data_IF_084910602797
#
_entry.id   IF_084910602797
#
_cell.length_a   1.000
_cell.length_b   1.000
_cell.length_c   1.000
_cell.angle_alpha   90.00
_cell.angle_beta   90.00
_cell.angle_gamma   90.00
#
_symmetry.space_group_name_H-M   'P 1'
#
loop_
_entity.id
_entity.type
_entity.pdbx_description
1 polymer ?
#
# COMPACT_ATOMS: atom_id res chain seq x y z
N UNK A 1 -8.96 18.48 3.23
CA UNK A 1 -8.24 18.11 2.71
C UNK A 1 -7.72 16.57 2.26
N UNK A 2 -8.29 15.52 2.80
CA UNK A 2 -7.63 14.40 2.64
C UNK A 2 -7.94 13.94 1.33
N UNK A 3 -9.54 14.16 0.90
CA UNK A 3 -9.99 13.82 -0.53
C UNK A 3 -9.28 14.06 -1.59
N UNK A 4 -8.86 15.11 -2.39
CA UNK A 4 -7.75 15.63 -3.27
C UNK A 4 -6.74 14.75 -3.10
N UNK A 5 -5.80 14.36 -1.80
CA UNK A 5 -4.66 13.58 -1.78
C UNK A 5 -5.28 12.32 -1.95
N UNK A 6 -6.37 11.69 -1.43
CA UNK A 6 -6.43 10.48 -1.99
C UNK A 6 -7.10 9.74 -3.51
N UNK A 7 -7.85 10.87 -4.49
CA UNK A 7 -7.79 10.99 -5.68
C UNK A 7 -6.08 10.94 -6.67
N UNK A 8 -5.84 11.85 -5.85
CA UNK A 8 -3.71 12.03 -6.78
C UNK A 8 -3.58 10.28 -6.37
N UNK A 9 -3.18 9.69 -4.95
CA UNK A 9 -2.91 8.40 -5.07
C UNK A 9 -3.57 7.62 -5.48
N UNK A 10 -4.82 7.77 -6.04
CA UNK A 10 -5.60 6.52 -6.73
C UNK A 10 -5.08 6.65 -8.72
N UNK A 11 -4.79 8.50 -8.88
CA UNK A 11 -4.63 8.49 -10.26
C UNK A 11 -2.61 7.80 -9.79
N UNK A 12 -2.32 7.73 -8.91
CA UNK A 12 -0.84 7.84 -8.94
C UNK A 12 -0.21 5.90 -9.23
N UNK A 13 -2.11 5.55 -8.68
CA UNK A 13 -1.66 3.70 -8.45
C UNK A 13 -1.64 2.91 -9.83
N UNK A 14 -2.78 3.81 -10.78
CA UNK A 14 -3.20 3.61 -11.90
C UNK A 14 -2.15 3.77 -12.78
N UNK A 15 -1.14 4.85 -13.05
CA UNK A 15 0.02 5.19 -13.85
C UNK A 15 0.89 4.28 -13.36
N UNK A 16 1.44 3.88 -12.03
CA UNK A 16 1.85 2.64 -11.17
C UNK A 16 1.34 1.39 -12.18
N UNK A 17 0.61 0.78 -11.92
CA UNK A 17 -0.06 -0.60 -12.59
C UNK A 17 -0.16 -0.90 -13.80
N UNK A 18 -0.16 0.59 -15.03
CA UNK A 18 0.37 0.48 -16.13
C UNK A 18 1.82 0.39 -16.36
N UNK A 19 2.70 1.06 -15.77
CA UNK A 19 3.95 0.51 -15.66
C UNK A 19 4.40 -0.94 -15.49
N UNK A 20 3.47 -1.31 -14.13
CA UNK A 20 3.71 -2.44 -13.63
C UNK A 20 3.75 -3.53 -14.87
N UNK A 21 2.22 -3.31 -15.69
CA UNK A 21 1.94 -4.09 -16.75
C UNK A 21 3.17 -4.12 -18.03
N UNK A 22 3.42 -2.91 -18.34
CA UNK A 22 4.54 -2.46 -19.09
C UNK A 22 5.86 -3.61 -19.14
N UNK A 23 6.27 -3.13 -17.61
CA UNK A 23 7.21 -4.11 -17.21
C UNK A 23 7.32 -5.82 -17.27
N UNK A 24 5.94 -6.08 -16.90
CA UNK A 24 5.48 -7.68 -16.83
C UNK A 24 5.50 -7.70 -18.60
N UNK A 25 4.75 -7.33 -19.45
CA UNK A 25 4.48 -7.73 -20.37
C UNK A 25 6.33 -7.78 -21.82
N UNK A 26 7.26 -6.68 -21.38
CA UNK A 26 8.39 -6.57 -21.94
C UNK A 26 8.81 -7.86 -20.93
N UNK A 27 9.06 -8.58 -19.83
CA UNK A 27 9.38 -9.43 -19.23
C UNK A 27 9.18 -10.64 -19.41
N UNK A 28 8.26 -10.78 -20.37
CA UNK A 28 7.06 -11.99 -20.96
C UNK A 28 7.01 -12.93 -19.78
N UNK A 29 6.31 -12.18 -18.80
CA UNK A 29 5.61 -12.78 -18.07
C UNK A 29 6.20 -13.45 -16.85
N UNK A 30 7.78 -13.36 -16.86
CA UNK A 30 8.40 -14.06 -16.31
C UNK A 30 8.56 -13.23 -14.62
N UNK A 31 7.52 -14.43 -13.79
CA UNK A 31 7.51 -14.08 -12.26
C UNK A 31 8.57 -13.75 -11.55
N UNK A 32 9.96 -14.16 -11.97
CA UNK A 32 10.85 -13.94 -11.49
C UNK A 32 11.79 -12.43 -12.07
N UNK A 33 11.36 -12.04 -13.02
CA UNK A 33 11.87 -10.51 -13.46
C UNK A 33 12.12 -10.09 -12.84
N UNK A 34 13.46 -8.83 -12.25
CA UNK A 34 13.45 -8.80 -11.09
C UNK A 34 12.52 -6.88 -11.42
N UNK A 35 12.92 -6.46 -12.80
CA UNK A 35 12.14 -5.42 -12.88
C UNK A 35 10.65 -5.43 -12.76
N UNK A 36 9.89 -6.04 -13.10
CA UNK A 36 8.49 -6.56 -13.14
C UNK A 36 8.13 -6.44 -11.62
N UNK A 37 9.37 -7.44 -11.06
CA UNK A 37 9.41 -7.67 -9.37
C UNK A 37 8.92 -6.14 -8.52
N UNK A 38 9.56 -5.09 -8.77
CA UNK A 38 10.38 -4.40 -8.42
C UNK A 38 9.08 -2.68 -8.52
N UNK A 39 8.58 -3.20 -9.88
CA UNK A 39 7.02 -2.42 -10.24
C UNK A 39 5.61 -2.82 -9.61
N UNK A 40 5.76 -4.18 -9.58
CA UNK A 40 4.26 -4.78 -8.44
C UNK A 40 4.65 -4.51 -7.30
N UNK A 41 6.09 -4.25 -6.43
CA UNK A 41 6.05 -3.98 -5.43
C UNK A 41 5.92 -2.05 -4.87
N UNK A 42 6.26 -1.71 -6.22
CA UNK A 42 5.86 -0.03 -6.06
C UNK A 42 4.39 0.38 -5.90
N UNK A 43 3.76 -0.54 -6.80
CA UNK A 43 2.11 -1.11 -6.86
C UNK A 43 1.96 -0.70 -5.67
N UNK A 44 2.15 -2.01 -5.01
CA UNK A 44 1.79 -2.76 -3.77
C UNK A 44 1.59 -1.62 -3.25
N UNK A 45 3.16 -1.07 -2.64
CA UNK A 45 3.28 0.40 -1.63
C UNK A 45 2.38 1.23 -1.64
N UNK A 46 2.33 1.98 -2.96
CA UNK A 46 1.31 3.00 -2.94
C UNK A 46 -0.35 2.43 -2.55
N UNK A 47 -0.88 1.43 -3.20
CA UNK A 47 -1.99 0.54 -2.61
C UNK A 47 -1.99 0.64 -0.53
N UNK A 48 -0.83 0.23 -0.43
CA UNK A 48 -0.75 0.44 1.53
C UNK A 48 -1.16 1.45 1.54
N UNK A 49 -0.39 2.74 1.27
CA UNK A 49 -0.52 4.28 1.49
C UNK A 49 -2.14 4.34 1.44
N UNK A 50 -2.65 4.04 -0.04
CA UNK A 50 -3.92 5.34 0.11
C UNK A 50 -5.43 3.88 1.31
N UNK A 51 -4.67 2.48 1.39
CA UNK A 51 -5.64 2.06 2.66
C UNK A 51 -5.39 2.48 4.21
N UNK A 52 -3.61 3.03 4.29
CA UNK A 52 -3.71 3.79 5.44
C UNK A 52 -4.49 4.94 5.44
N UNK A 53 -4.10 5.91 4.71
CA UNK A 53 -4.95 7.02 4.58
C UNK A 53 -6.54 6.63 4.19
N UNK A 54 -6.89 5.77 3.84
CA UNK A 54 -8.35 5.70 4.31
C UNK A 54 -9.19 4.96 5.18
N UNK A 55 -8.30 4.21 6.01
CA UNK A 55 -8.16 3.70 7.18
C UNK A 55 -8.36 4.56 8.27
N UNK A 56 -7.36 5.51 8.28
CA UNK A 56 -7.15 7.21 9.44
C UNK A 56 -8.26 7.56 9.64
N UNK A 57 -9.15 7.72 8.58
CA UNK A 57 -10.23 8.13 8.85
C UNK A 57 -11.60 7.60 9.46
N UNK A 58 -11.42 6.23 9.86
CA UNK A 58 -11.91 5.05 10.63
C UNK A 58 -10.73 5.16 12.26
N UNK A 59 -9.82 5.13 11.95
CA UNK A 59 -8.99 4.88 12.99
C UNK A 59 -9.15 5.50 14.70
N UNK A 60 -9.46 6.85 14.50
CA UNK A 60 -10.26 7.23 15.42
C UNK A 60 -11.24 6.71 16.57
N UNK A 61 -11.79 5.42 16.29
CA UNK A 61 -12.63 4.75 17.41
C UNK A 61 -11.92 3.16 18.07
N UNK A 62 -10.96 3.01 17.57
CA UNK A 62 -10.05 1.89 18.39
C UNK A 62 -8.60 1.65 18.62
N UNK A 63 -8.06 2.75 19.51
CA UNK A 63 -6.71 3.04 20.03
C UNK A 63 -6.82 3.75 21.22
N UNK A 64 -7.46 4.48 21.57
CA UNK A 64 -7.34 4.49 23.19
C UNK A 64 -7.96 3.30 24.35
N UNK A 65 -7.91 2.21 24.38
CA UNK A 65 -7.30 1.15 24.94
C UNK A 65 -5.82 0.73 24.64
N UNK A 66 -5.05 0.92 25.35
CA UNK A 66 -4.19 0.18 26.55
C UNK A 66 -4.85 0.25 27.84
N UNK A 67 -4.97 -0.95 28.34
CA UNK A 67 -3.66 -0.95 29.31
C UNK A 67 -3.26 -2.79 28.94
N UNK A 68 -2.36 -3.78 29.23
CA UNK A 68 -1.33 -2.87 30.22
C UNK A 68 0.00 -3.50 29.87
N UNK A 69 1.23 -2.95 30.36
CA UNK A 69 2.21 -3.87 30.59
C UNK A 69 1.91 -4.55 31.65
N UNK A 70 2.22 -6.17 31.01
CA UNK A 70 2.65 -7.30 32.01
C UNK A 70 3.80 -8.12 32.62
N UNK A 71 4.72 -7.47 32.88
CA UNK A 71 6.13 -8.50 33.57
C UNK A 71 5.41 -9.56 33.80
N UNK A 72 5.79 -10.43 34.08
CA UNK A 72 6.14 -11.42 34.69
C UNK A 72 4.68 -12.71 35.29
N UNK A 73 4.58 -14.03 34.76
CA UNK A 73 5.00 -14.87 35.95
C UNK A 73 4.45 -16.49 35.35
N UNK A 74 5.42 -16.76 35.98
CA UNK A 74 5.46 -18.71 35.23
C UNK A 74 5.84 -19.51 33.98
#
# INVERSE_FOLDING_TARGET
MTKVNQEELQAAIEKLKGKAAAAVQKAGDKKADPEAREARKKVKRAQRKLRAAKSYKGASKKAAEKPAEGQASA
#
